data_IF_475116235513
#
_entry.id   IF_475116235513
#
_cell.length_a   1.000
_cell.length_b   1.000
_cell.length_c   1.000
_cell.angle_alpha   90.00
_cell.angle_beta   90.00
_cell.angle_gamma   90.00
#
_symmetry.space_group_name_H-M   'P 1'
#
loop_
_entity.id
_entity.type
_entity.pdbx_description
1 polymer ?
#
# COMPACT_ATOMS: atom_id res chain seq x y z
N UNK A 1 5.18 50.53 47.28
CA UNK A 1 6.30 49.24 47.03
C UNK A 1 5.54 48.10 47.25
N UNK A 2 4.37 48.09 48.14
CA UNK A 2 3.95 46.86 48.34
C UNK A 2 2.78 45.99 46.71
N UNK A 3 1.94 47.13 46.36
CA UNK A 3 1.50 47.08 45.23
C UNK A 3 2.26 46.08 44.11
N UNK A 4 2.93 47.21 43.73
CA UNK A 4 4.04 46.91 42.56
C UNK A 4 5.19 45.38 42.26
N UNK A 5 4.95 45.02 43.40
CA UNK A 5 4.98 43.63 43.81
C UNK A 5 4.27 42.37 43.98
N UNK A 6 2.96 43.00 44.24
CA UNK A 6 1.53 41.91 43.86
C UNK A 6 1.69 41.67 42.25
N UNK A 7 1.68 42.84 41.39
CA UNK A 7 1.03 43.07 39.86
C UNK A 7 2.30 42.24 39.57
N UNK A 8 3.80 42.28 39.26
CA UNK A 8 4.72 41.34 39.19
C UNK A 8 4.60 39.83 39.45
N UNK A 9 3.68 39.71 40.74
CA UNK A 9 3.69 37.91 41.09
C UNK A 9 2.56 37.46 40.20
N UNK A 10 1.61 38.69 40.11
CA UNK A 10 0.16 38.57 38.76
C UNK A 10 0.90 37.63 37.80
N UNK A 11 1.46 38.54 37.19
CA UNK A 11 1.91 38.96 35.54
C UNK A 11 3.28 37.60 35.23
N UNK A 12 3.92 37.02 36.28
CA UNK A 12 4.42 36.04 35.95
C UNK A 12 3.37 34.57 36.26
N UNK A 13 2.66 35.32 37.09
CA UNK A 13 1.72 33.45 37.64
C UNK A 13 1.04 33.32 36.18
N UNK A 14 0.23 34.40 35.52
CA UNK A 14 -0.52 34.26 34.15
C UNK A 14 0.61 33.86 33.00
N UNK A 15 1.69 34.38 32.91
CA UNK A 15 2.88 33.69 31.59
C UNK A 15 3.00 32.45 32.12
N UNK A 16 3.00 31.89 33.16
CA UNK A 16 3.43 30.42 33.30
C UNK A 16 2.16 29.45 33.08
N UNK A 17 1.16 30.13 33.30
CA UNK A 17 -0.39 29.86 33.23
C UNK A 17 -0.49 29.31 31.57
N UNK A 18 -0.44 30.54 30.87
CA UNK A 18 -0.26 29.93 29.63
C UNK A 18 0.73 29.25 29.20
N UNK A 19 1.81 29.39 29.51
CA UNK A 19 3.08 28.20 28.75
C UNK A 19 2.64 26.74 28.98
N UNK A 20 2.26 26.63 30.26
CA UNK A 20 1.73 25.52 30.89
C UNK A 20 0.22 24.76 29.90
N UNK A 21 -0.56 25.66 29.90
CA UNK A 21 -1.62 25.29 29.51
C UNK A 21 -1.48 25.37 27.71
N UNK A 22 -0.43 26.04 26.87
CA UNK A 22 -0.01 25.42 25.22
C UNK A 22 0.52 24.45 25.39
N UNK A 23 1.45 23.76 26.65
CA UNK A 23 2.27 22.38 26.69
C UNK A 23 1.09 21.47 26.74
N UNK A 24 0.16 21.43 27.69
CA UNK A 24 -1.09 20.68 27.46
C UNK A 24 -1.15 19.91 25.82
N UNK A 25 -1.87 21.07 25.16
CA UNK A 25 -2.55 21.18 24.41
C UNK A 25 -1.76 20.49 23.18
N UNK A 26 -0.25 20.94 23.65
CA UNK A 26 0.63 20.18 22.25
C UNK A 26 0.79 18.58 22.42
N UNK A 27 0.90 18.51 23.90
CA UNK A 27 0.74 16.97 23.63
C UNK A 27 -0.58 16.08 23.68
N UNK A 28 -1.97 16.63 23.63
CA UNK A 28 -2.83 15.84 23.03
C UNK A 28 -2.51 15.66 21.65
N UNK A 29 -1.63 15.90 21.22
CA UNK A 29 -1.71 15.94 19.47
C UNK A 29 -1.72 14.20 19.40
N UNK A 30 -2.61 13.45 19.55
CA UNK A 30 -3.03 12.14 19.27
C UNK A 30 -2.06 11.78 18.74
N UNK A 31 -0.94 10.58 18.51
CA UNK A 31 -0.17 10.26 17.81
C UNK A 31 -1.01 9.52 16.98
N UNK A 32 -1.71 9.66 15.78
CA UNK A 32 -2.61 8.69 15.06
C UNK A 32 -1.46 7.72 14.67
N UNK A 33 -1.30 6.33 15.34
CA UNK A 33 -0.96 5.10 14.50
C UNK A 33 -1.33 4.88 13.49
N UNK A 34 -0.21 4.80 12.91
CA UNK A 34 -0.24 4.52 11.15
C UNK A 34 -0.51 3.68 11.39
N UNK A 35 -1.89 2.81 10.35
CA UNK A 35 -2.22 1.51 10.00
C UNK A 35 -1.22 0.47 9.47
N UNK A 36 -1.02 -0.42 9.84
CA UNK A 36 -0.01 -1.41 8.84
C UNK A 36 -0.63 -1.99 7.65
N UNK A 37 -0.12 -1.80 6.34
CA UNK A 37 -0.84 -2.25 5.12
C UNK A 37 0.05 -3.00 4.62
N UNK A 38 -1.56 -4.34 4.56
CA UNK A 38 -0.61 -5.51 4.19
C UNK A 38 -2.12 -5.66 2.64
N UNK A 39 -0.94 -6.03 1.92
CA UNK A 39 -2.07 -6.03 0.37
C UNK A 39 -2.05 -7.74 0.08
N UNK A 40 -2.63 -8.42 0.40
CA UNK A 40 -2.70 -9.92 -0.59
C UNK A 40 -2.79 -9.85 -1.32
N UNK A 41 -2.52 -10.52 -2.93
CA UNK A 41 -2.62 -10.24 -4.27
C UNK A 41 -2.68 -11.99 -4.61
N UNK A 42 -4.11 -12.38 -4.88
CA UNK A 42 -3.66 -13.62 -5.38
C UNK A 42 -3.77 -13.64 -7.08
N UNK A 43 -3.52 -15.08 -7.08
CA UNK A 43 -2.82 -15.23 -8.50
C UNK A 43 -4.17 -16.12 -9.06
N UNK A 44 -4.49 -15.74 -10.45
CA UNK A 44 -5.22 -16.57 -10.84
C UNK A 44 -6.78 -17.45 -10.01
N UNK A 45 -7.03 -16.44 -8.78
CA UNK A 45 -7.92 -16.61 -7.99
C UNK A 45 -9.41 -16.49 -8.79
N UNK A 46 -10.48 -17.11 -9.05
CA UNK A 46 -11.91 -16.68 -9.66
C UNK A 46 -12.80 -16.49 -8.85
N UNK A 47 -13.60 -16.16 -8.86
CA UNK A 47 -14.79 -15.13 -7.92
C UNK A 47 -15.80 -16.03 -6.82
N UNK A 48 -15.81 -17.01 -7.74
CA UNK A 48 -16.58 -18.56 -7.22
C UNK A 48 -15.69 -19.68 -6.29
N UNK A 49 -14.16 -19.46 -6.36
CA UNK A 49 -13.09 -20.15 -5.76
C UNK A 49 -13.41 -19.94 -4.08
N UNK A 50 -13.87 -18.93 -3.74
CA UNK A 50 -13.72 -19.09 -2.06
C UNK A 50 -14.89 -19.67 -1.74
N UNK A 51 -15.21 -20.13 -0.49
CA UNK A 51 -16.34 -20.81 0.64
C UNK A 51 -17.16 -19.47 0.55
N UNK A 52 -16.64 -18.54 1.18
CA UNK A 52 -17.59 -17.03 1.50
C UNK A 52 -18.19 -16.50 0.15
N UNK A 53 -17.93 -16.79 -0.93
CA UNK A 53 -18.48 -16.80 -2.20
C UNK A 53 -19.33 -17.88 -2.87
N UNK A 54 -19.46 -19.04 -2.00
CA UNK A 54 -20.26 -19.75 -2.25
C UNK A 54 -20.21 -21.50 -3.02
N UNK A 55 -18.58 -21.10 -3.17
CA UNK A 55 -18.14 -22.79 -4.09
C UNK A 55 -18.54 -23.28 -2.89
N UNK A 56 -18.94 -25.22 -3.63
CA UNK A 56 -19.66 -25.77 -2.67
C UNK A 56 -18.69 -27.16 -2.08
N UNK A 57 -17.21 -26.84 -2.24
CA UNK A 57 -16.62 -27.96 -1.97
C UNK A 57 -14.77 -27.20 -1.37
N UNK A 58 -14.59 -26.11 -2.01
CA UNK A 58 -12.95 -25.73 -1.39
C UNK A 58 -13.47 -25.00 0.07
N UNK A 59 -12.62 -25.11 0.74
CA UNK A 59 -12.49 -24.93 2.34
C UNK A 59 -11.63 -23.77 2.42
N UNK A 60 -11.99 -22.68 2.81
CA UNK A 60 -11.31 -21.52 2.98
C UNK A 60 -11.33 -20.50 4.15
N UNK A 61 -11.24 -21.42 5.28
CA UNK A 61 -11.93 -20.51 6.68
C UNK A 61 -11.17 -19.38 7.01
N UNK A 62 -9.68 -18.96 6.58
CA UNK A 62 -9.08 -18.32 7.28
C UNK A 62 -9.82 -16.51 6.61
N UNK A 63 -10.18 -16.66 5.11
CA UNK A 63 -10.69 -15.62 4.49
C UNK A 63 -11.91 -15.79 4.60
N UNK A 64 -12.70 -16.88 4.93
CA UNK A 64 -14.15 -16.57 5.29
C UNK A 64 -14.30 -16.02 6.92
N UNK A 65 -13.56 -16.03 7.34
CA UNK A 65 -12.92 -14.79 8.65
C UNK A 65 -12.70 -13.94 8.35
N UNK A 66 -11.99 -13.49 7.56
CA UNK A 66 -11.58 -12.52 7.03
C UNK A 66 -12.87 -11.52 6.32
N UNK A 67 -13.94 -12.25 5.69
CA UNK A 67 -14.73 -11.60 5.06
C UNK A 67 -16.12 -11.30 6.12
N UNK A 68 -15.68 -12.03 6.61
CA UNK A 68 -17.28 -12.03 8.24
C UNK A 68 -16.89 -10.96 9.32
N UNK A 69 -15.59 -10.88 9.49
CA UNK A 69 -14.77 -9.70 9.95
C UNK A 69 -14.57 -8.18 10.06
N UNK A 70 -14.39 -8.18 8.58
CA UNK A 70 -14.60 -7.25 7.42
C UNK A 70 -15.21 -6.85 6.36
N UNK A 71 -15.36 -6.41 5.42
CA UNK A 71 -15.77 -6.02 4.15
C UNK A 71 -15.60 -7.10 2.99
N UNK A 72 -16.63 -7.59 2.32
CA UNK A 72 -17.16 -8.54 1.38
C UNK A 72 -17.01 -7.64 0.69
N UNK A 73 -17.06 -7.79 -0.69
CA UNK A 73 -17.07 -6.93 -1.97
C UNK A 73 -17.78 -8.18 -3.10
N UNK A 74 -19.09 -7.60 -3.49
CA UNK A 74 -19.67 -8.43 -4.81
C UNK A 74 -19.43 -7.77 -6.42
N UNK A 75 -18.77 -6.57 -5.95
CA UNK A 75 -18.58 -6.03 -7.68
C UNK A 75 -17.13 -5.08 -6.77
N UNK A 76 -16.10 -5.74 -7.48
CA UNK A 76 -14.29 -5.69 -7.33
C UNK A 76 -13.75 -6.27 -8.71
N UNK A 77 -13.51 -5.68 -9.33
CA UNK A 77 -13.03 -5.52 -10.26
C UNK A 77 -11.52 -5.04 -10.82
N UNK A 78 -10.60 -5.40 -11.18
CA UNK A 78 -9.40 -5.14 -11.77
C UNK A 78 -8.70 -4.41 -13.04
N UNK A 79 -7.63 -4.03 -13.35
CA UNK A 79 -7.32 -3.08 -14.28
C UNK A 79 -7.53 -3.63 -15.43
N UNK A 80 -6.83 -5.41 -15.26
CA UNK A 80 -7.20 -6.08 -16.67
C UNK A 80 -7.09 -7.61 -16.02
N UNK A 81 -7.46 -8.46 -17.33
CA UNK A 81 -8.08 -10.11 -16.82
C UNK A 81 -6.67 -10.69 -16.71
N UNK A 82 -5.04 -10.23 -17.02
CA UNK A 82 -4.51 -10.97 -16.88
C UNK A 82 -3.06 -10.39 -16.54
N UNK A 83 -2.20 -11.50 -16.01
CA UNK A 83 -1.05 -10.94 -14.97
C UNK A 83 -0.24 -9.60 -14.81
N UNK A 84 0.17 -9.16 -15.55
CA UNK A 84 1.04 -7.82 -15.59
C UNK A 84 0.59 -6.82 -16.00
N UNK A 85 -0.65 -7.01 -16.80
CA UNK A 85 -1.67 -5.25 -16.65
C UNK A 85 -2.22 -4.96 -15.60
N UNK A 86 -2.91 -6.44 -15.03
CA UNK A 86 -3.68 -6.01 -13.88
C UNK A 86 -2.84 -6.06 -12.35
N UNK A 87 -1.03 -6.28 -12.27
CA UNK A 87 -0.30 -6.33 -11.48
C UNK A 87 0.31 -4.60 -11.56
N UNK A 88 0.40 -4.08 -12.25
CA UNK A 88 0.52 -2.54 -13.38
C UNK A 88 -0.36 -1.72 -12.47
N UNK A 89 -1.60 -2.01 -13.10
CA UNK A 89 -2.63 -0.92 -12.01
C UNK A 89 -2.93 -1.13 -11.15
N UNK A 90 -2.75 -2.40 -10.22
CA UNK A 90 -2.77 -2.33 -8.83
C UNK A 90 -1.64 -1.34 -8.07
N UNK A 91 -0.27 -1.49 -8.56
CA UNK A 91 0.96 -0.71 -8.01
C UNK A 91 0.76 0.75 -8.36
N UNK A 92 0.27 0.80 -9.79
CA UNK A 92 0.64 2.48 -9.78
C UNK A 92 -0.88 3.41 -9.76
N UNK A 93 -1.88 2.41 -9.51
CA UNK A 93 -3.44 2.92 -9.76
C UNK A 93 -3.99 3.34 -10.92
N UNK A 94 -3.21 3.44 -11.91
CA UNK A 94 -3.62 3.87 -13.40
C UNK A 94 -4.04 2.39 -13.95
N UNK A 95 -4.84 3.05 -15.34
CA UNK A 95 -4.96 1.82 -16.67
C UNK A 95 -3.53 1.73 -17.04
N UNK A 96 -3.28 0.42 -17.25
CA UNK A 96 -1.88 -0.19 -18.13
C UNK A 96 -1.49 0.29 -19.05
N UNK A 97 -2.96 0.58 -20.26
CA UNK A 97 -2.18 1.67 -21.09
C UNK A 97 -1.78 2.56 -21.03
N UNK A 98 -1.93 3.33 -20.20
CA UNK A 98 -1.24 4.64 -19.73
C UNK A 98 0.38 4.49 -19.64
N UNK A 99 1.00 3.15 -18.73
CA UNK A 99 2.08 3.03 -18.59
C UNK A 99 2.49 2.20 -19.26
N UNK A 100 1.52 1.69 -20.58
CA UNK A 100 2.50 0.68 -21.65
C UNK A 100 2.49 -0.90 -21.30
N UNK A 101 1.92 -1.19 -20.01
CA UNK A 101 2.05 -2.25 -19.21
C UNK A 101 0.76 -3.23 -20.16
N UNK A 102 0.49 -3.10 -21.29
CA UNK A 102 -0.21 -3.89 -22.11
C UNK A 102 0.06 -3.66 -23.59
N UNK A 103 -0.27 -4.81 -24.40
CA UNK A 103 0.09 -5.24 -25.40
C UNK A 103 -1.02 -5.99 -26.51
N UNK A 104 -1.30 -5.81 -27.34
CA UNK A 104 -2.73 -7.00 -28.55
C UNK A 104 -1.60 -7.85 -28.93
N UNK A 105 -0.04 -7.66 -28.72
CA UNK A 105 0.45 -8.74 -29.10
C UNK A 105 1.44 -9.56 -28.00
N UNK A 106 1.74 -9.07 -27.22
CA UNK A 106 2.18 -9.90 -25.70
C UNK A 106 1.23 -9.39 -24.63
N UNK A 107 0.38 -9.80 -24.08
CA UNK A 107 -0.48 -9.89 -23.15
C UNK A 107 -0.07 -9.82 -22.07
N UNK A 108 0.75 -10.31 -21.43
CA UNK A 108 2.14 -10.34 -20.31
C UNK A 108 3.59 -10.72 -20.61
N UNK A 109 4.34 -10.08 -19.86
CA UNK A 109 5.99 -9.76 -19.87
C UNK A 109 6.43 -11.49 -19.96
N UNK A 110 7.22 -11.42 -20.67
CA UNK A 110 7.96 -13.22 -20.18
C UNK A 110 9.29 -12.70 -20.28
N UNK A 111 9.68 -13.78 -20.28
CA UNK A 111 11.52 -14.13 -19.33
C UNK A 111 12.64 -13.50 -20.48
N UNK A 112 11.67 -13.38 -21.69
CA UNK A 112 12.88 -12.73 -22.94
C UNK A 112 12.58 -11.31 -23.27
N UNK A 113 11.16 -10.33 -22.04
CA UNK A 113 11.09 -9.36 -22.97
C UNK A 113 11.84 -8.64 -22.04
N UNK A 114 12.11 -7.53 -23.24
CA UNK A 114 13.48 -6.41 -23.15
C UNK A 114 12.58 -5.55 -22.21
N UNK A 115 11.26 -4.98 -21.50
CA UNK A 115 10.29 -3.97 -21.44
C UNK A 115 9.80 -4.33 -19.86
N UNK A 116 9.81 -3.25 -19.11
CA UNK A 116 8.65 -3.63 -17.52
C UNK A 116 8.16 -2.21 -17.22
N UNK A 117 7.95 -1.97 -16.13
CA UNK A 117 7.08 -0.92 -15.64
C UNK A 117 8.26 0.36 -16.30
N UNK A 118 7.55 1.04 -16.08
CA UNK A 118 8.47 2.53 -16.80
C UNK A 118 8.88 3.05 -15.33
N UNK A 119 9.89 3.89 -15.29
CA UNK A 119 10.55 4.54 -14.08
C UNK A 119 10.05 5.80 -13.55
N UNK A 120 9.20 6.19 -14.40
CA UNK A 120 8.19 7.28 -14.57
C UNK A 120 6.93 7.05 -13.92
N UNK A 121 6.29 6.21 -13.81
CA UNK A 121 5.27 5.70 -13.02
C UNK A 121 5.75 5.40 -11.39
N UNK A 122 4.83 5.98 -10.96
CA UNK A 122 4.96 6.34 -9.25
C UNK A 122 4.16 4.94 -8.57
N UNK A 123 4.84 4.34 -7.82
CA UNK A 123 4.35 2.91 -7.31
C UNK A 123 3.74 3.40 -6.14
N UNK A 124 2.56 2.91 -5.73
CA UNK A 124 1.82 2.73 -4.18
C UNK A 124 3.43 2.13 -3.18
N UNK A 125 4.13 1.81 -3.39
CA UNK A 125 5.24 1.67 -2.61
C UNK A 125 6.13 2.94 -2.66
N UNK A 126 6.27 3.60 -2.99
CA UNK A 126 6.72 4.84 -3.48
C UNK A 126 6.36 6.38 -2.80
N UNK A 127 5.12 6.10 -2.96
CA UNK A 127 3.99 7.02 -1.92
C UNK A 127 4.07 6.21 -0.44
N UNK A 128 4.03 5.52 -0.40
CA UNK A 128 4.11 4.99 1.20
C UNK A 128 4.87 4.87 1.62
N UNK A 129 6.55 5.17 1.20
CA UNK A 129 7.85 5.43 1.44
C UNK A 129 7.99 7.02 1.95
N UNK A 130 7.36 7.82 1.10
CA UNK A 130 7.25 9.40 1.45
C UNK A 130 6.89 9.28 2.60
N UNK A 131 5.68 8.70 3.25
CA UNK A 131 4.89 8.92 4.52
C UNK A 131 5.62 8.01 5.77
N UNK A 132 6.36 7.44 5.36
CA UNK A 132 7.92 6.77 6.32
C UNK A 132 6.80 5.31 6.52
N UNK A 133 6.40 4.79 5.56
CA UNK A 133 6.81 3.25 5.42
C UNK A 133 7.53 2.63 5.55
N UNK A 134 7.84 1.82 6.38
CA UNK A 134 8.94 0.26 5.01
C UNK A 134 7.83 -0.33 4.58
N UNK A 135 8.79 -0.89 3.16
CA UNK A 135 8.11 -1.58 2.21
C UNK A 135 8.59 -2.91 1.54
N UNK A 136 7.70 -3.94 1.92
CA UNK A 136 8.30 -5.22 1.32
C UNK A 136 7.31 -5.78 0.15
N UNK A 137 7.80 -6.88 -0.79
CA UNK A 137 7.65 -7.05 -2.09
C UNK A 137 7.62 -8.62 -1.62
N UNK A 138 6.49 -9.70 -1.37
CA UNK A 138 6.92 -11.04 -0.99
C UNK A 138 6.06 -11.71 -2.62
N UNK A 139 6.89 -12.78 -3.05
CA UNK A 139 6.24 -13.59 -3.98
C UNK A 139 6.43 -13.36 -5.78
N UNK A 140 5.46 -13.18 -6.32
CA UNK A 140 5.46 -13.02 -7.70
C UNK A 140 5.07 -11.32 -8.16
N UNK A 141 6.09 -10.88 -8.74
CA UNK A 141 6.03 -9.53 -9.57
C UNK A 141 5.51 -8.93 -10.60
N UNK A 142 5.79 -9.76 -11.82
CA UNK A 142 5.87 -10.15 -13.20
C UNK A 142 5.33 -7.98 -14.26
N UNK A 143 6.02 -7.38 -13.30
CA UNK A 143 6.09 -5.94 -14.09
C UNK A 143 7.65 -6.04 -14.74
N UNK A 144 8.51 -6.86 -15.39
CA UNK A 144 9.62 -6.56 -15.94
C UNK A 144 10.84 -8.09 -14.83
N UNK A 145 11.58 -8.07 -14.93
CA UNK A 145 12.98 -9.25 -14.40
C UNK A 145 14.13 -8.38 -14.59
N UNK A 146 14.45 -7.50 -15.60
CA UNK A 146 15.81 -6.91 -15.38
C UNK A 146 15.65 -5.65 -14.43
N UNK A 147 16.93 -5.84 -13.97
CA UNK A 147 17.28 -5.00 -12.89
C UNK A 147 16.47 -3.43 -12.40
N UNK A 148 15.94 -2.51 -13.20
CA UNK A 148 15.44 -1.34 -13.08
C UNK A 148 13.80 -1.65 -13.36
N UNK A 149 14.01 -2.81 -13.90
CA UNK A 149 12.22 -2.92 -13.36
C UNK A 149 12.05 -3.91 -11.68
N UNK A 150 12.79 -4.56 -11.35
CA UNK A 150 12.69 -5.54 -9.93
C UNK A 150 12.26 -3.95 -9.09
N UNK A 151 11.40 -5.00 -7.91
CA UNK A 151 10.19 -4.19 -6.68
C UNK A 151 11.26 -3.20 -6.02
N UNK A 152 12.77 -3.70 -5.56
CA UNK A 152 13.44 -2.86 -5.32
C UNK A 152 14.30 -1.43 -5.86
N UNK A 153 14.00 -1.84 -7.15
CA UNK A 153 14.26 -0.79 -7.90
C UNK A 153 12.85 0.44 -8.12
N UNK A 154 11.84 -0.22 -7.25
CA UNK A 154 10.58 0.59 -7.89
C UNK A 154 9.36 0.52 -6.74
N UNK A 155 10.42 1.25 -5.33
CA UNK A 155 9.75 1.74 -4.07
C UNK A 155 9.84 0.43 -2.69
N UNK A 156 9.83 -0.53 -3.10
CA UNK A 156 9.97 -1.47 -2.12
C UNK A 156 11.35 -1.64 -1.61
N UNK A 157 11.29 -1.85 -0.04
CA UNK A 157 12.84 -1.73 0.26
C UNK A 157 13.56 -3.26 0.27
N UNK A 158 12.73 -4.28 0.50
CA UNK A 158 13.28 -5.88 0.55
C UNK A 158 12.69 -6.07 -0.31
N UNK A 159 12.52 -7.65 -1.07
CA UNK A 159 12.38 -8.47 -2.14
C UNK A 159 12.71 -10.23 -1.80
N UNK A 160 11.36 -10.31 -1.97
CA UNK A 160 11.72 -12.31 -1.58
C UNK A 160 10.16 -12.41 -3.00
N UNK A 161 10.97 -13.48 -4.38
CA UNK A 161 10.22 -13.97 -4.73
C UNK A 161 10.24 -14.00 -5.90
N UNK A 162 9.73 -14.11 -7.10
CA UNK A 162 9.99 -14.88 -8.02
C UNK A 162 9.56 -13.60 -9.41
N UNK A 163 10.16 -13.00 -10.57
CA UNK A 163 10.15 -11.66 -11.31
C UNK A 163 9.52 -11.68 -12.01
N UNK A 164 8.40 -13.11 -12.61
CA UNK A 164 7.97 -13.29 -13.38
C UNK A 164 7.35 -14.78 -12.69
N UNK A 165 5.53 -15.36 -13.48
CA UNK A 165 5.19 -16.76 -13.20
C UNK A 165 5.90 -17.46 -13.80
N UNK A 166 5.71 -19.03 -12.73
CA UNK A 166 6.91 -20.02 -12.05
C UNK A 166 6.33 -21.47 -13.73
N UNK A 167 5.31 -20.76 -14.37
CA UNK A 167 4.82 -21.74 -15.79
C UNK A 167 4.97 -21.01 -17.29
N UNK A 168 6.01 -20.27 -17.26
CA UNK A 168 6.55 -19.44 -18.31
C UNK A 168 8.00 -19.97 -18.74
#
# INVERSE_FOLDING_TARGET
MKIFRIILILSTCFSFFISFAQRSAKDQQDQKVKPNIIIIFADDLGYGDLSCYGHPTIITPHLDRMASEGQKWTNFYVAASVCTPSRAGLITGRYPIRSGMCSDRSRVLFPNSTGGIPTEEITIAEQLKKAGYATAAIGKWHLGHLNQYLPTNNGFDSYFGIPYSNDM
#
